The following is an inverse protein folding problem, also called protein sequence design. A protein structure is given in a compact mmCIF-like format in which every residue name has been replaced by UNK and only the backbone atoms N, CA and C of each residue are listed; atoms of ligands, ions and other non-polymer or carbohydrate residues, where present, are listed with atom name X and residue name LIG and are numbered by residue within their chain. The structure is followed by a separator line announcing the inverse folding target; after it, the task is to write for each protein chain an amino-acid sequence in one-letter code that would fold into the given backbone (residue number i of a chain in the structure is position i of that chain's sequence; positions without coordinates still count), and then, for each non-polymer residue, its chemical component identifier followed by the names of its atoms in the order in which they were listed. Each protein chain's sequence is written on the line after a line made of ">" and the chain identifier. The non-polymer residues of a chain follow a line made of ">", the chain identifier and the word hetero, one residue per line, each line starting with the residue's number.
data_IF_921172899531
#
_entry.id   IF_921172899531
#
_cell.length_a   1.000
_cell.length_b   1.000
_cell.length_c   1.000
_cell.angle_alpha   90.00
_cell.angle_beta   90.00
_cell.angle_gamma   90.00
#
_symmetry.space_group_name_H-M   'P 1'
#
loop_
_entity.id
_entity.type
_entity.pdbx_description
1 polymer ?
#
# COMPACT_ATOMS: atom_id res chain seq x y z
N UNK A 1 -14.39 -28.80 -10.38
CA UNK A 1 -15.22 -27.26 -10.96
C UNK A 1 -15.55 -27.30 -12.48
N UNK A 2 -16.18 -26.68 -13.14
CA UNK A 2 -16.57 -26.54 -14.65
C UNK A 2 -16.79 -25.33 -15.02
N UNK A 3 -15.84 -24.70 -15.86
CA UNK A 3 -16.72 -22.95 -15.93
C UNK A 3 -17.38 -23.10 -17.39
N UNK A 4 -18.43 -22.04 -16.46
CA UNK A 4 -19.47 -21.84 -17.19
C UNK A 4 -19.67 -20.48 -17.70
N UNK A 5 -19.61 -20.25 -19.15
CA UNK A 5 -19.65 -19.00 -20.03
C UNK A 5 -21.48 -18.58 -20.09
N UNK A 6 -21.72 -17.48 -19.24
CA UNK A 6 -23.33 -16.95 -20.30
C UNK A 6 -23.01 -16.56 -21.64
N UNK A 7 -23.41 -16.83 -22.49
CA UNK A 7 -23.87 -15.69 -23.64
C UNK A 7 -24.88 -15.24 -23.99
N UNK A 8 -25.42 -14.68 -23.13
CA UNK A 8 -26.03 -13.53 -23.18
C UNK A 8 -25.58 -12.04 -22.66
N UNK A 9 -24.06 -12.72 -22.18
CA UNK A 9 -22.93 -11.48 -21.85
C UNK A 9 -22.31 -11.02 -23.15
N UNK A 10 -21.94 -10.63 -23.20
CA UNK A 10 -21.02 -9.78 -24.74
C UNK A 10 -19.67 -10.54 -24.41
N UNK A 11 -19.42 -9.91 -23.26
CA UNK A 11 -17.82 -10.03 -22.73
C UNK A 11 -17.56 -11.77 -22.70
N UNK A 12 -18.28 -12.46 -22.30
CA UNK A 12 -18.40 -14.09 -21.89
C UNK A 12 -18.57 -14.72 -23.19
N UNK A 13 -19.44 -14.70 -24.26
CA UNK A 13 -19.71 -14.66 -25.55
C UNK A 13 -18.40 -14.63 -26.32
N UNK A 14 -17.41 -13.58 -26.22
CA UNK A 14 -16.30 -13.30 -27.24
C UNK A 14 -15.51 -14.16 -26.78
N UNK A 15 -15.41 -14.38 -25.46
CA UNK A 15 -14.10 -15.32 -24.81
C UNK A 15 -14.78 -16.82 -24.83
N UNK A 16 -15.89 -17.63 -24.70
CA UNK A 16 -16.24 -18.48 -24.48
C UNK A 16 -15.63 -18.99 -26.58
N UNK A 17 -15.98 -17.56 -27.56
CA UNK A 17 -15.41 -17.96 -28.91
C UNK A 17 -14.21 -17.96 -29.04
N UNK A 18 -13.12 -17.49 -28.30
CA UNK A 18 -11.94 -17.43 -28.69
C UNK A 18 -11.57 -18.49 -27.62
N UNK A 19 -12.16 -19.12 -26.97
CA UNK A 19 -11.72 -20.43 -26.02
C UNK A 19 -11.69 -21.94 -27.51
N UNK A 20 -12.80 -21.65 -28.54
CA UNK A 20 -13.23 -22.47 -29.16
C UNK A 20 -11.64 -22.82 -30.21
N UNK A 21 -11.17 -21.21 -30.88
CA UNK A 21 -9.85 -21.39 -31.60
C UNK A 21 -8.36 -21.27 -31.21
N UNK A 22 -8.87 -22.10 -29.89
CA UNK A 22 -7.48 -22.11 -28.94
C UNK A 22 -6.65 -23.91 -29.59
N UNK A 23 -5.33 -23.94 -29.92
CA UNK A 23 -4.75 -24.93 -30.13
C UNK A 23 -4.65 -25.60 -28.78
N UNK A 24 -5.08 -27.10 -28.71
CA UNK A 24 -5.33 -27.92 -27.40
C UNK A 24 -4.07 -28.57 -27.52
N UNK A 25 -3.57 -28.53 -28.56
CA UNK A 25 -2.03 -29.26 -28.89
C UNK A 25 -1.05 -28.40 -28.63
N UNK A 26 -1.31 -27.10 -27.89
CA UNK A 26 -0.24 -25.87 -27.63
C UNK A 26 -0.24 -26.26 -26.22
N UNK A 27 -1.74 -25.86 -25.42
CA UNK A 27 -2.21 -26.38 -24.06
C UNK A 27 -2.77 -27.46 -23.59
N UNK A 28 -2.80 -28.59 -23.96
CA UNK A 28 -3.08 -29.61 -23.66
C UNK A 28 -4.31 -29.92 -23.66
N UNK A 29 -5.39 -28.82 -23.45
CA UNK A 29 -6.38 -29.13 -22.88
C UNK A 29 -7.05 -27.21 -22.46
N UNK A 30 -8.32 -26.95 -22.84
CA UNK A 30 -9.08 -26.11 -22.67
C UNK A 30 -9.16 -25.32 -20.87
N UNK A 31 -9.16 -26.41 -20.36
CA UNK A 31 -9.03 -26.25 -19.30
C UNK A 31 -7.97 -25.91 -18.33
N UNK A 32 -6.40 -26.38 -18.89
CA UNK A 32 -5.39 -26.33 -18.26
C UNK A 32 -5.04 -24.48 -18.96
N UNK A 33 -4.97 -24.38 -20.02
CA UNK A 33 -5.11 -22.90 -20.31
C UNK A 33 -5.50 -21.86 -19.32
N UNK A 34 -7.12 -21.98 -18.98
CA UNK A 34 -7.67 -21.55 -17.86
C UNK A 34 -6.50 -21.29 -16.61
N UNK A 35 -6.64 -22.73 -16.08
CA UNK A 35 -5.56 -22.55 -14.95
C UNK A 35 -4.14 -21.70 -15.12
N UNK A 36 -3.41 -21.96 -16.31
CA UNK A 36 -2.18 -21.01 -16.23
C UNK A 36 -2.73 -19.56 -16.97
N UNK A 37 -3.47 -19.25 -16.99
CA UNK A 37 -4.20 -17.96 -17.72
C UNK A 37 -4.63 -17.22 -16.12
N UNK A 38 -5.20 -17.76 -15.32
CA UNK A 38 -5.50 -18.07 -13.71
C UNK A 38 -4.32 -17.54 -12.98
N UNK A 39 -3.56 -18.35 -13.10
CA UNK A 39 -2.15 -18.74 -12.14
C UNK A 39 -1.36 -17.37 -12.77
N UNK A 40 -1.19 -17.10 -13.64
CA UNK A 40 -0.55 -15.89 -14.29
C UNK A 40 -0.76 -14.40 -13.93
N UNK A 41 -2.45 -14.67 -13.53
CA UNK A 41 -3.07 -13.00 -13.11
C UNK A 41 -3.02 -13.20 -11.64
N UNK A 42 -2.94 -14.30 -10.86
CA UNK A 42 -2.35 -14.11 -9.40
C UNK A 42 -1.36 -13.55 -9.11
N UNK A 43 -0.10 -14.28 -9.72
CA UNK A 43 0.80 -14.08 -9.84
C UNK A 43 1.08 -12.58 -10.05
N UNK A 44 0.66 -11.91 -10.68
CA UNK A 44 0.37 -10.65 -11.29
C UNK A 44 0.47 -9.48 -10.10
N UNK A 45 -1.15 -10.08 -9.50
CA UNK A 45 -1.74 -9.87 -8.34
C UNK A 45 -0.61 -9.17 -7.18
N UNK A 46 0.13 -10.50 -7.38
CA UNK A 46 0.68 -10.77 -5.57
C UNK A 46 2.20 -9.93 -5.89
N UNK A 47 2.79 -9.82 -7.04
CA UNK A 47 3.86 -9.09 -7.37
C UNK A 47 3.19 -7.52 -7.61
N UNK A 48 2.24 -7.20 -7.65
CA UNK A 48 1.75 -5.82 -7.24
C UNK A 48 0.63 -5.60 -6.04
N UNK A 49 1.20 -6.60 -5.26
CA UNK A 49 1.26 -5.83 -3.64
C UNK A 49 2.10 -6.27 -2.79
N UNK A 50 3.05 -7.10 -3.34
CA UNK A 50 4.53 -7.17 -2.56
C UNK A 50 5.45 -6.12 -2.76
N UNK A 51 5.57 -5.79 -4.01
CA UNK A 51 6.89 -4.82 -4.56
C UNK A 51 6.27 -3.57 -4.30
N UNK A 52 4.57 -3.08 -4.20
CA UNK A 52 4.76 -1.71 -4.00
C UNK A 52 4.64 -1.48 -2.00
N UNK A 53 4.48 -2.21 -1.24
CA UNK A 53 4.84 -1.88 -0.17
C UNK A 53 6.17 -1.42 0.16
N UNK A 54 7.31 -2.41 -0.43
CA UNK A 54 8.65 -2.25 -0.09
C UNK A 54 9.31 -1.20 -0.66
N UNK A 55 8.46 -0.73 -2.17
CA UNK A 55 9.04 0.31 -2.83
C UNK A 55 8.54 1.87 -1.83
N UNK A 56 7.65 1.46 -1.47
CA UNK A 56 6.96 2.50 -0.71
C UNK A 56 7.96 2.90 0.56
N UNK A 57 8.33 1.62 1.34
CA UNK A 57 9.21 1.97 2.66
C UNK A 57 10.46 2.67 2.28
N UNK A 58 11.02 2.11 0.79
CA UNK A 58 11.92 2.55 0.94
C UNK A 58 12.05 4.05 0.24
N UNK A 59 11.18 4.66 -0.74
CA UNK A 59 11.18 5.69 -0.85
C UNK A 59 10.57 6.42 0.37
N UNK A 60 10.06 6.48 0.98
CA UNK A 60 10.22 6.91 2.65
C UNK A 60 11.06 7.15 3.08
N UNK A 61 11.86 6.21 3.49
CA UNK A 61 13.14 5.75 4.05
C UNK A 61 14.26 7.13 3.41
N UNK A 62 14.25 6.97 2.13
CA UNK A 62 15.56 7.54 1.55
C UNK A 62 14.94 9.22 1.35
N UNK A 63 13.67 9.67 1.11
CA UNK A 63 13.05 10.40 1.40
C UNK A 63 13.68 11.34 3.29
N UNK A 64 12.98 10.76 3.78
CA UNK A 64 13.65 10.90 5.55
C UNK A 64 14.65 11.29 5.37
N UNK A 65 16.01 10.08 5.09
CA UNK A 65 17.05 10.37 5.10
C UNK A 65 17.71 11.35 4.45
N UNK A 66 17.19 11.87 2.89
CA UNK A 66 17.60 13.22 2.54
C UNK A 66 17.15 14.22 3.67
N UNK A 67 16.22 14.43 4.04
CA UNK A 67 15.64 15.66 4.98
C UNK A 67 16.50 15.66 5.76
N UNK A 68 16.65 14.82 6.75
CA UNK A 68 17.66 14.43 8.16
C UNK A 68 19.31 14.53 7.81
N UNK A 69 19.71 14.09 6.83
CA UNK A 69 21.31 14.59 6.20
C UNK A 69 21.40 15.75 5.72
N UNK A 70 20.19 16.58 5.58
CA UNK A 70 20.36 18.28 5.00
C UNK A 70 20.36 18.96 6.22
N UNK A 71 19.86 18.83 7.03
CA UNK A 71 19.14 18.93 8.56
C UNK A 71 20.37 19.00 9.30
N UNK A 72 21.57 19.76 9.44
CA UNK A 72 22.63 19.39 10.61
C UNK A 72 21.55 19.63 12.09
N UNK A 73 20.90 18.74 12.50
CA UNK A 73 20.70 18.59 13.39
C UNK A 73 21.50 18.37 14.44
N UNK A 74 22.01 18.81 14.92
CA UNK A 74 22.91 19.37 16.39
C UNK A 74 21.31 18.64 17.41
N UNK A 75 21.87 17.09 17.81
CA UNK A 75 21.11 16.61 18.90
C UNK A 75 21.20 17.70 19.40
N UNK A 76 20.02 18.35 19.75
CA UNK A 76 19.58 19.25 21.09
C UNK A 76 19.29 18.16 22.15
N UNK A 77 20.16 18.14 22.99
CA UNK A 77 19.88 17.46 23.94
C UNK A 77 18.43 17.87 24.27
N UNK A 78 17.39 17.06 24.40
CA UNK A 78 15.86 17.15 24.92
C UNK A 78 16.28 17.05 26.81
N UNK A 79 16.59 17.88 27.39
CA UNK A 79 16.44 18.34 28.57
C UNK A 79 14.95 17.96 29.29
N UNK A 80 14.79 16.76 29.92
CA UNK A 80 13.68 16.71 30.44
C UNK A 80 13.45 17.22 31.82
N UNK A 81 13.84 18.04 31.85
CA UNK A 81 13.61 19.00 33.05
C UNK A 81 13.44 20.39 32.91
N UNK A 82 12.03 20.98 32.52
CA UNK A 82 11.46 22.35 32.49
C UNK A 82 12.84 23.36 33.64
N UNK A 83 13.36 24.40 33.31
CA UNK A 83 13.72 24.89 34.63
C UNK A 83 12.16 25.71 35.38
N UNK A 84 12.60 26.56 36.48
CA UNK A 84 11.67 26.76 37.18
C UNK A 84 11.04 27.78 36.79
N UNK A 85 11.90 28.23 35.89
CA UNK A 85 10.44 29.27 35.33
C UNK A 85 10.08 29.17 34.13
N UNK A 86 10.19 28.37 33.46
CA UNK A 86 8.96 27.38 32.10
C UNK A 86 8.33 26.87 32.73
N UNK A 87 8.70 25.74 34.38
CA UNK A 87 7.18 25.61 34.84
C UNK A 87 6.67 26.68 35.09
N UNK A 88 7.06 27.86 35.94
CA UNK A 88 5.96 28.87 36.58
C UNK A 88 5.27 29.29 35.03
N UNK A 89 5.84 29.49 33.95
CA UNK A 89 4.99 29.75 32.75
C UNK A 89 3.66 28.85 32.59
N UNK A 90 4.26 27.58 32.14
CA UNK A 90 3.49 27.05 31.78
C UNK A 90 1.95 26.53 32.71
N UNK A 91 2.94 26.67 34.14
CA UNK A 91 1.43 26.30 35.12
C UNK A 91 0.30 27.93 35.14
N UNK A 92 1.03 28.77 34.84
CA UNK A 92 0.39 30.58 34.38
C UNK A 92 -0.55 30.06 33.13
N UNK A 93 -0.07 29.85 32.08
CA UNK A 93 -0.63 29.87 30.47
C UNK A 93 -1.56 28.63 31.28
N UNK A 94 -1.90 27.22 31.90
CA UNK A 94 -3.01 26.53 32.09
C UNK A 94 -4.17 27.37 32.96
N UNK A 95 -3.29 27.98 34.08
CA UNK A 95 -4.67 28.35 34.63
C UNK A 95 -5.45 29.88 33.62
N UNK A 96 -4.53 30.53 32.90
CA UNK A 96 -5.34 30.88 32.40
C UNK A 96 -6.12 30.97 30.73
N UNK A 97 -6.34 29.42 30.44
CA UNK A 97 -6.68 28.69 29.83
C UNK A 97 -7.90 28.24 30.46
N UNK A 98 -7.84 27.85 31.79
CA UNK A 98 -9.12 27.23 32.73
C UNK A 98 -9.91 28.68 32.95
N UNK A 99 -9.58 29.60 33.03
CA UNK A 99 -10.82 31.00 33.31
C UNK A 99 -11.59 31.30 32.04
N UNK A 100 -11.11 31.07 30.70
CA UNK A 100 -11.56 30.95 29.72
C UNK A 100 -12.83 29.88 30.06
N UNK A 101 -12.85 28.99 30.61
CA UNK A 101 -14.07 27.58 30.70
C UNK A 101 -14.75 28.49 32.08
N UNK A 102 -14.91 29.76 32.76
CA UNK A 102 -15.94 29.91 33.55
C UNK A 102 -17.07 31.13 33.30
#
# INVERSE_FOLDING_TARGET
>A
MTVRFDLTDARERALAEYMQTLDVKRFHSRNNFIIEALAEYVDLQSITREQHEEDIRNIIREEMRACFAEANFASQAVNPALSADQQAEAEQDILDDLKLFD
#
